data_IF_949473833372
#
_entry.id   IF_949473833372
#
_cell.length_a   1.000
_cell.length_b   1.000
_cell.length_c   1.000
_cell.angle_alpha   90.00
_cell.angle_beta   90.00
_cell.angle_gamma   90.00
#
_symmetry.space_group_name_H-M   'P 1'
#
loop_
_entity.id
_entity.type
_entity.pdbx_description
1 polymer ?
#
# COMPACT_ATOMS: atom_id res chain seq x y z
N UNK A 1 -20.09 -11.81 18.34
CA UNK A 1 -20.17 -12.88 18.61
C UNK A 1 -21.87 -12.90 19.57
N UNK A 2 -22.98 -13.76 18.76
CA UNK A 2 -23.62 -14.26 19.71
C UNK A 2 -23.29 -15.32 20.74
N UNK A 3 -23.56 -15.13 22.13
CA UNK A 3 -22.99 -16.66 23.05
C UNK A 3 -24.05 -17.62 22.31
N UNK A 4 -23.66 -18.62 22.65
CA UNK A 4 -24.95 -19.85 22.20
C UNK A 4 -25.77 -19.90 23.10
N UNK A 5 -25.35 -19.46 23.79
CA UNK A 5 -26.74 -19.29 25.27
C UNK A 5 -27.99 -18.92 24.79
N UNK A 6 -27.77 -17.46 23.80
CA UNK A 6 -28.90 -16.38 23.43
C UNK A 6 -29.73 -17.59 22.47
N UNK A 7 -29.86 -18.41 21.80
CA UNK A 7 -30.30 -19.77 21.08
C UNK A 7 -30.72 -21.03 22.03
N UNK A 8 -30.77 -20.66 23.06
CA UNK A 8 -31.08 -21.79 24.09
C UNK A 8 -32.48 -21.82 24.29
N UNK A 9 -33.47 -22.00 24.06
CA UNK A 9 -34.97 -21.62 24.70
C UNK A 9 -35.84 -21.36 23.14
N UNK A 10 -35.63 -20.86 22.38
CA UNK A 10 -35.96 -20.18 21.05
C UNK A 10 -37.27 -21.54 21.01
N UNK A 11 -38.59 -21.18 20.29
CA UNK A 11 -39.62 -22.04 19.22
C UNK A 11 -38.80 -22.11 18.32
N UNK A 12 -39.06 -23.59 17.79
CA UNK A 12 -38.56 -23.71 15.89
C UNK A 12 -38.52 -22.85 15.34
N UNK A 13 -39.81 -22.78 15.33
CA UNK A 13 -40.06 -21.38 14.10
C UNK A 13 -38.97 -19.90 14.19
N UNK A 14 -39.11 -19.39 15.65
CA UNK A 14 -37.95 -18.15 16.04
C UNK A 14 -36.59 -18.28 16.16
N UNK A 15 -36.53 -19.98 15.72
CA UNK A 15 -35.07 -20.14 15.64
C UNK A 15 -34.60 -19.87 14.39
N UNK A 16 -35.46 -20.30 13.15
CA UNK A 16 -35.36 -20.59 11.91
C UNK A 16 -35.37 -19.06 11.00
N UNK A 17 -36.45 -18.05 11.85
CA UNK A 17 -36.11 -16.80 11.70
C UNK A 17 -34.70 -15.95 11.97
N UNK A 18 -34.72 -16.37 13.18
CA UNK A 18 -32.70 -15.73 13.32
C UNK A 18 -31.96 -16.08 12.22
N UNK A 19 -32.02 -17.66 12.39
CA UNK A 19 -31.07 -18.19 11.49
C UNK A 19 -30.95 -17.29 9.93
N UNK A 20 -32.34 -16.79 9.66
CA UNK A 20 -32.83 -16.81 8.43
C UNK A 20 -31.78 -15.33 8.18
N UNK A 21 -32.59 -14.16 9.18
CA UNK A 21 -31.93 -12.59 9.82
C UNK A 21 -30.04 -13.05 9.17
N UNK A 22 -29.90 -13.60 10.17
CA UNK A 22 -28.48 -14.00 10.34
C UNK A 22 -27.92 -13.92 8.86
N UNK A 23 -28.18 -15.19 8.05
CA UNK A 23 -27.95 -15.54 6.70
C UNK A 23 -27.88 -14.77 6.04
N UNK A 24 -29.51 -13.57 5.96
CA UNK A 24 -29.27 -12.37 5.36
C UNK A 24 -27.44 -11.77 5.49
N UNK A 25 -28.28 -11.39 6.64
CA UNK A 25 -26.97 -10.03 7.37
C UNK A 25 -25.42 -10.64 6.81
N UNK A 26 -25.15 -11.92 7.20
CA UNK A 26 -24.09 -12.64 6.85
C UNK A 26 -23.75 -12.12 5.07
N UNK A 27 -25.30 -12.83 4.46
CA UNK A 27 -24.55 -12.19 2.94
C UNK A 27 -24.54 -10.93 2.43
N UNK A 28 -25.18 -9.56 3.10
CA UNK A 28 -25.08 -8.52 2.73
C UNK A 28 -23.30 -8.16 3.08
N UNK A 29 -22.67 -8.97 4.66
CA UNK A 29 -21.38 -8.46 4.86
C UNK A 29 -20.46 -8.51 4.36
N UNK A 30 -20.81 -9.98 3.06
CA UNK A 30 -19.88 -10.19 1.90
C UNK A 30 -20.01 -9.17 0.86
N UNK A 31 -20.48 -9.24 0.58
CA UNK A 31 -21.11 -8.02 -0.85
C UNK A 31 -20.20 -6.50 -0.09
N UNK A 32 -20.60 -6.16 1.13
CA UNK A 32 -20.04 -5.21 1.46
C UNK A 32 -18.31 -5.36 1.47
N UNK A 33 -17.96 -6.27 1.47
CA UNK A 33 -16.55 -6.95 1.69
C UNK A 33 -15.77 -6.83 0.16
N UNK A 34 -16.62 -7.69 -0.46
CA UNK A 34 -16.62 -7.60 -1.74
C UNK A 34 -16.25 -6.28 -2.93
N UNK A 35 -17.14 -5.55 -2.44
CA UNK A 35 -17.24 -3.67 -2.84
C UNK A 35 -15.69 -3.12 -2.51
N UNK A 36 -15.57 -3.41 -1.21
CA UNK A 36 -14.30 -2.55 -0.39
C UNK A 36 -13.14 -3.38 -1.43
N UNK A 37 -12.65 -4.90 -1.34
CA UNK A 37 -11.87 -5.06 -2.01
C UNK A 37 -11.61 -4.63 -3.59
N UNK A 38 -13.21 -4.96 -4.06
CA UNK A 38 -13.13 -4.40 -5.93
C UNK A 38 -12.84 -2.77 -6.03
N UNK A 39 -12.67 -1.77 -4.94
CA UNK A 39 -12.47 -0.42 -4.61
C UNK A 39 -10.94 -0.31 -4.42
N UNK A 40 -10.79 -1.35 -3.29
CA UNK A 40 -9.13 -1.27 -3.31
C UNK A 40 -8.35 -1.72 -4.13
N UNK A 41 -8.49 -2.18 -4.73
CA UNK A 41 -7.98 -3.05 -6.16
C UNK A 41 -8.03 -2.34 -7.43
N UNK A 42 -8.54 -1.44 -7.86
CA UNK A 42 -8.78 -0.16 -8.19
C UNK A 42 -7.94 0.69 -7.77
N UNK A 43 -7.91 1.31 -6.54
CA UNK A 43 -6.74 2.27 -6.33
C UNK A 43 -5.65 1.56 -6.06
N UNK A 44 -4.99 0.04 -6.12
CA UNK A 44 -3.86 0.19 -5.75
C UNK A 44 -3.31 -0.08 -7.56
N UNK A 45 -4.00 -0.22 -8.51
CA UNK A 45 -4.05 0.13 -10.06
C UNK A 45 -3.56 1.20 -10.00
N UNK A 46 -4.55 2.27 -9.71
CA UNK A 46 -4.57 3.49 -9.91
C UNK A 46 -3.00 4.05 -9.53
N UNK A 47 -3.07 3.45 -8.30
CA UNK A 47 -1.57 4.23 -7.33
C UNK A 47 -0.14 3.81 -8.43
N UNK A 48 -0.18 2.50 -8.71
CA UNK A 48 0.85 2.01 -9.22
C UNK A 48 1.12 2.80 -11.50
N UNK A 49 -0.26 3.02 -11.96
CA UNK A 49 0.18 3.63 -12.82
C UNK A 49 0.39 4.93 -12.38
N UNK A 50 0.29 5.80 -11.23
CA UNK A 50 0.94 6.72 -10.82
C UNK A 50 2.22 7.02 -10.56
N UNK A 51 2.98 6.07 -9.77
CA UNK A 51 3.74 6.02 -9.86
C UNK A 51 4.59 5.30 -11.14
N UNK A 52 4.64 4.66 -12.09
CA UNK A 52 4.93 4.10 -13.00
C UNK A 52 5.36 5.78 -14.62
N UNK A 53 4.19 6.43 -14.35
CA UNK A 53 4.28 8.09 -14.72
C UNK A 53 5.37 8.60 -14.21
N UNK A 54 5.33 9.29 -12.72
CA UNK A 54 6.12 9.77 -12.45
C UNK A 54 7.62 9.44 -12.08
N UNK A 55 7.69 7.11 -12.44
CA UNK A 55 8.65 7.37 -12.46
C UNK A 55 9.64 7.16 -13.96
N UNK A 56 8.87 7.23 -14.91
CA UNK A 56 9.09 7.03 -16.45
C UNK A 56 9.30 8.72 -16.99
N UNK A 57 8.96 10.12 -15.85
CA UNK A 57 9.03 11.44 -16.44
C UNK A 57 10.31 11.80 -17.05
N UNK A 58 10.88 11.97 -18.05
CA UNK A 58 12.17 12.46 -18.28
C UNK A 58 12.96 13.91 -17.43
N UNK A 59 12.13 14.50 -17.24
CA UNK A 59 11.79 16.14 -16.91
C UNK A 59 12.31 15.87 -15.49
N UNK A 60 11.60 14.83 -14.76
CA UNK A 60 11.99 14.03 -13.21
C UNK A 60 13.52 13.55 -13.09
N UNK A 61 14.38 14.28 -12.56
CA UNK A 61 15.63 13.34 -12.56
C UNK A 61 15.06 12.36 -11.33
N UNK A 62 15.63 10.95 -12.30
CA UNK A 62 14.38 9.77 -12.03
C UNK A 62 14.26 9.45 -10.31
N UNK A 63 15.41 9.53 -9.57
CA UNK A 63 15.52 9.15 -8.35
C UNK A 63 15.11 10.32 -7.07
N UNK A 64 14.91 11.53 -7.73
CA UNK A 64 14.69 12.67 -6.66
C UNK A 64 13.28 12.66 -6.09
N UNK A 65 12.73 12.14 -7.68
CA UNK A 65 11.15 12.60 -7.85
C UNK A 65 10.55 11.43 -6.69
N UNK A 66 10.89 9.97 -7.17
CA UNK A 66 10.77 9.03 -6.13
C UNK A 66 10.77 9.29 -4.31
N UNK A 67 12.10 9.48 -4.35
CA UNK A 67 12.80 9.86 -2.97
C UNK A 67 12.00 10.99 -1.95
N UNK A 68 11.46 11.91 -2.96
CA UNK A 68 10.28 12.87 -2.17
C UNK A 68 9.13 11.99 -1.86
N UNK A 69 8.81 11.35 -2.96
CA UNK A 69 7.23 10.90 -2.69
C UNK A 69 7.39 9.99 -1.33
N UNK A 70 8.47 9.26 -1.35
CA UNK A 70 8.69 8.69 -0.26
C UNK A 70 8.95 9.48 0.79
N UNK A 71 9.48 10.29 1.09
CA UNK A 71 9.98 11.28 1.89
C UNK A 71 8.37 12.24 2.68
N UNK A 72 7.31 11.95 1.06
CA UNK A 72 5.98 12.98 1.88
C UNK A 72 5.00 12.28 2.25
N UNK A 73 4.91 10.97 2.40
CA UNK A 73 4.54 9.29 2.64
C UNK A 73 4.78 9.33 4.33
N UNK A 74 6.21 9.01 4.43
CA UNK A 74 6.68 9.47 5.54
C UNK A 74 6.19 10.39 6.29
N UNK A 75 6.09 11.16 6.04
CA UNK A 75 5.91 13.01 6.64
C UNK A 75 4.40 12.82 6.64
N UNK A 76 3.64 12.34 6.05
CA UNK A 76 2.36 12.10 6.36
C UNK A 76 2.20 10.97 7.37
N UNK A 77 2.92 9.81 7.64
CA UNK A 77 2.42 9.14 8.53
C UNK A 77 3.23 9.11 10.10
N UNK A 78 3.96 10.16 9.89
CA UNK A 78 5.04 10.56 11.53
C UNK A 78 4.70 11.89 11.84
N UNK A 79 4.04 12.73 10.92
CA UNK A 79 4.08 14.31 11.18
C UNK A 79 2.95 14.72 10.79
N UNK A 80 1.44 13.97 10.57
CA UNK A 80 -0.09 14.23 10.14
C UNK A 80 -0.41 15.79 10.13
N UNK A 81 -0.34 16.72 11.12
CA UNK A 81 -0.70 17.75 11.61
C UNK A 81 0.53 18.67 10.66
N UNK A 82 1.42 18.22 10.32
CA UNK A 82 2.23 19.37 9.41
C UNK A 82 2.06 18.73 8.17
N UNK A 83 2.14 17.75 7.98
CA UNK A 83 2.00 17.04 6.47
C UNK A 83 0.58 17.56 6.27
N UNK A 84 -0.58 17.47 6.63
CA UNK A 84 -1.54 18.65 6.01
C UNK A 84 -1.48 19.75 5.66
N UNK A 85 -0.67 20.77 6.58
CA UNK A 85 -0.47 21.97 5.90
C UNK A 85 0.58 22.18 4.63
N UNK A 86 1.85 21.13 4.89
CA UNK A 86 3.01 20.88 3.83
C UNK A 86 2.18 20.45 2.58
N UNK A 87 1.35 19.74 2.09
CA UNK A 87 1.36 18.41 0.98
C UNK A 87 0.56 18.12 1.29
N UNK A 88 -0.72 18.46 2.10
CA UNK A 88 -2.12 18.29 1.86
C UNK A 88 -2.92 16.92 2.31
N UNK A 89 -1.72 16.15 2.97
CA UNK A 89 -2.07 15.18 4.05
C UNK A 89 -3.07 14.38 4.27
N UNK A 90 -4.35 13.95 3.94
CA UNK A 90 -5.52 13.14 4.87
C UNK A 90 -5.28 12.21 5.45
N UNK A 91 -4.54 12.47 6.63
CA UNK A 91 -3.76 10.84 7.55
C UNK A 91 -5.03 10.15 8.06
N UNK A 92 -6.11 11.21 8.23
CA UNK A 92 -7.15 10.13 8.68
C UNK A 92 -8.07 9.36 7.85
N UNK A 93 -7.65 9.47 6.65
CA UNK A 93 -8.39 8.25 5.50
C UNK A 93 -7.20 7.05 5.29
N UNK A 94 -6.09 7.07 5.86
CA UNK A 94 -5.26 5.67 5.67
C UNK A 94 -4.12 5.75 6.95
N UNK A 95 -4.38 4.42 7.45
CA UNK A 95 -3.59 4.14 8.02
C UNK A 95 -2.01 4.71 8.13
N UNK A 96 -1.91 4.79 9.11
CA UNK A 96 -0.16 5.27 9.12
C UNK A 96 0.76 4.10 9.15
N UNK A 97 0.71 3.25 9.15
CA UNK A 97 1.38 1.37 9.00
C UNK A 97 1.34 1.73 7.50
N UNK A 98 -0.04 1.91 6.83
CA UNK A 98 0.29 1.60 4.91
C UNK A 98 1.32 2.71 4.31
N UNK A 99 1.18 3.72 5.17
CA UNK A 99 1.74 4.96 4.27
C UNK A 99 3.49 4.53 4.56
N UNK A 100 3.55 4.23 5.35
CA UNK A 100 5.10 3.76 5.94
C UNK A 100 5.39 2.68 5.16
N UNK A 101 4.66 1.49 4.71
CA UNK A 101 5.48 0.93 3.88
C UNK A 101 5.23 1.02 2.05
N UNK A 102 4.33 1.82 2.45
CA UNK A 102 4.19 2.26 0.76
C UNK A 102 5.54 3.62 0.52
N UNK A 103 6.01 4.11 1.30
CA UNK A 103 7.32 4.97 1.21
C UNK A 103 8.49 4.10 1.30
N UNK A 104 8.00 2.62 2.31
CA UNK A 104 9.83 2.04 2.15
C UNK A 104 9.37 1.31 0.37
N UNK A 105 8.99 1.09 -0.10
CA UNK A 105 8.51 0.07 -1.37
C UNK A 105 9.14 1.15 -2.10
N UNK A 106 8.21 2.31 -2.00
CA UNK A 106 8.81 3.97 -3.28
C UNK A 106 10.25 3.91 -2.99
N UNK A 107 11.05 4.30 -1.90
CA UNK A 107 12.00 4.40 -1.49
C UNK A 107 13.25 3.46 -2.10
N UNK A 108 13.03 1.89 -2.27
CA UNK A 108 13.49 0.90 -2.30
C UNK A 108 13.60 1.17 -4.39
N UNK A 109 12.78 1.70 -4.87
CA UNK A 109 12.95 1.84 -6.15
C UNK A 109 13.26 3.37 -6.94
N UNK A 110 13.68 3.80 -6.34
CA UNK A 110 14.36 5.19 -6.33
C UNK A 110 15.60 4.89 -5.85
N UNK A 111 16.25 4.29 -5.76
CA UNK A 111 18.05 3.84 -5.67
C UNK A 111 18.11 3.51 -6.99
N UNK A 112 19.29 4.36 -6.94
CA UNK A 112 19.84 4.00 -8.94
C UNK A 112 20.87 2.46 -8.45
N UNK A 113 20.47 1.87 -9.60
CA UNK A 113 21.32 0.62 -9.35
C UNK A 113 22.75 0.41 -8.50
N UNK A 114 22.74 -0.71 -7.61
CA UNK A 114 23.76 -1.24 -7.04
C UNK A 114 24.17 -1.74 -7.92
N UNK A 115 23.95 -2.45 -8.67
CA UNK A 115 23.58 -3.09 -9.91
C UNK A 115 24.68 -2.58 -11.26
N UNK A 116 24.93 -1.48 -11.30
CA UNK A 116 25.62 -0.46 -12.58
C UNK A 116 27.39 -0.73 -11.97
N UNK A 117 27.56 -0.24 -10.29
CA UNK A 117 28.61 0.25 -9.92
C UNK A 117 29.02 -1.32 -9.93
N UNK A 118 28.49 -2.46 -9.58
CA UNK A 118 29.39 -3.80 -9.35
C UNK A 118 29.84 -4.06 -10.90
N UNK A 119 29.75 -3.50 -12.08
CA UNK A 119 29.75 -4.22 -13.54
C UNK A 119 30.57 -3.42 -13.44
N UNK A 120 30.97 -1.97 -13.08
CA UNK A 120 31.84 -1.12 -13.70
C UNK A 120 33.21 -1.27 -12.95
N UNK A 121 33.08 -2.15 -11.69
CA UNK A 121 34.45 -2.22 -10.75
C UNK A 121 34.78 -3.59 -11.39
N UNK A 122 33.75 -4.43 -12.05
CA UNK A 122 35.11 -5.97 -12.19
C UNK A 122 34.94 -5.69 -13.58
N UNK A 123 34.73 -4.12 -14.40
CA UNK A 123 35.72 -4.43 -15.94
C UNK A 123 36.80 -3.61 -15.74
N UNK A 124 36.62 -2.83 -14.91
CA UNK A 124 38.57 -1.96 -14.15
C UNK A 124 39.18 -2.92 -13.37
N UNK A 125 38.60 -4.29 -12.97
CA UNK A 125 40.14 -5.44 -12.26
C UNK A 125 40.31 -5.98 -13.84
N UNK A 126 39.89 -6.57 -14.51
CA UNK A 126 40.29 -7.23 -15.73
C UNK A 126 41.25 -6.46 -16.71
N UNK A 127 41.01 -4.92 -17.14
CA UNK A 127 42.03 -4.66 -18.17
C UNK A 127 42.88 -4.39 -17.56
N UNK A 128 43.18 -4.15 -15.96
CA UNK A 128 44.67 -4.01 -15.12
C UNK A 128 45.50 -4.88 -15.21
N UNK A 129 45.10 -6.23 -15.78
CA UNK A 129 46.11 -7.29 -15.98
C UNK A 129 46.77 -7.88 -17.00
N UNK A 130 46.82 -6.94 -18.01
CA UNK A 130 48.23 -7.27 -18.89
C UNK A 130 48.86 -6.45 -18.92
N UNK A 131 50.36 -6.18 -18.35
CA UNK A 131 51.65 -5.39 -19.22
C UNK A 131 52.47 -4.93 -18.22
N UNK A 132 53.30 -6.43 -17.79
CA UNK A 132 54.51 -6.40 -17.36
C UNK A 132 55.16 -7.70 -17.35
#
# INVERSE_FOLDING_TARGET
>A
MLRPEALQGLSPEKLADTLEAMDSSARLLLDQAREAKARADKLETALSLLVGVVANDPGLEENYALQRIAGQLRLCADLPELAAELVGCEADRIEPVMLRAAANIIAAAGKPDAVSEAVTHELMDRDGATLH
#
